data_IF_073028486064
#
_entry.id   IF_073028486064
#
_cell.length_a   1.000
_cell.length_b   1.000
_cell.length_c   1.000
_cell.angle_alpha   90.00
_cell.angle_beta   90.00
_cell.angle_gamma   90.00
#
_symmetry.space_group_name_H-M   'P 1'
#
loop_
_entity.id
_entity.type
_entity.pdbx_description
1 polymer ?
#
# COMPACT_ATOMS: atom_id res chain seq x y z
N UNK A 1 -21.27 -30.93 -52.27
CA UNK A 1 -22.43 -30.48 -51.22
C UNK A 1 -22.28 -30.42 -49.81
N UNK A 2 -22.07 -29.30 -49.20
CA UNK A 2 -21.37 -29.20 -47.88
C UNK A 2 -22.63 -28.90 -46.76
N UNK A 3 -23.23 -29.66 -46.17
CA UNK A 3 -24.40 -29.65 -45.23
C UNK A 3 -23.67 -28.42 -44.00
N UNK A 4 -24.36 -27.60 -43.40
CA UNK A 4 -23.71 -27.08 -42.56
C UNK A 4 -24.86 -27.01 -41.33
N UNK A 5 -24.60 -27.65 -40.31
CA UNK A 5 -25.37 -27.85 -39.52
C UNK A 5 -25.58 -26.15 -38.56
N UNK A 6 -26.41 -25.77 -38.35
CA UNK A 6 -26.66 -24.46 -37.34
C UNK A 6 -26.57 -25.03 -36.25
N UNK A 7 -25.94 -25.17 -35.46
CA UNK A 7 -25.56 -25.13 -33.73
C UNK A 7 -26.40 -23.80 -32.93
N UNK A 8 -27.24 -23.93 -32.71
CA UNK A 8 -27.64 -22.42 -32.21
C UNK A 8 -27.24 -23.17 -30.80
N UNK A 9 -26.01 -22.41 -30.13
CA UNK A 9 -25.78 -22.44 -28.85
C UNK A 9 -26.38 -20.99 -28.02
N UNK A 10 -27.50 -21.05 -27.60
CA UNK A 10 -27.98 -20.31 -27.02
C UNK A 10 -27.14 -20.14 -25.47
N UNK A 11 -25.55 -19.80 -25.45
CA UNK A 11 -25.09 -20.07 -24.29
C UNK A 11 -25.87 -19.38 -22.51
N UNK A 12 -26.64 -20.47 -22.01
CA UNK A 12 -26.73 -19.98 -20.65
C UNK A 12 -25.53 -19.38 -20.38
N UNK A 13 -26.22 -18.27 -19.89
CA UNK A 13 -24.98 -17.51 -18.97
C UNK A 13 -25.23 -18.08 -17.56
N UNK A 14 -25.05 -18.95 -16.65
CA UNK A 14 -25.71 -19.04 -15.64
C UNK A 14 -25.08 -18.00 -14.85
N UNK A 15 -26.35 -17.11 -13.85
CA UNK A 15 -25.61 -16.44 -13.02
C UNK A 15 -25.20 -16.62 -12.13
N UNK A 16 -23.81 -16.90 -11.76
CA UNK A 16 -23.14 -17.52 -10.61
C UNK A 16 -22.49 -16.36 -9.54
N UNK A 17 -22.78 -16.72 -8.47
CA UNK A 17 -22.53 -15.37 -7.35
C UNK A 17 -21.61 -16.03 -6.79
N UNK A 18 -19.69 -15.81 -6.93
CA UNK A 18 -18.96 -15.88 -6.18
C UNK A 18 -18.79 -15.20 -4.88
N UNK A 19 -18.98 -16.14 -3.88
CA UNK A 19 -18.74 -15.19 -2.49
C UNK A 19 -17.68 -15.93 -1.67
N UNK A 20 -17.27 -15.02 -0.79
CA UNK A 20 -15.89 -16.05 0.08
C UNK A 20 -16.44 -15.52 1.34
N UNK A 21 -16.75 -16.61 2.40
CA UNK A 21 -16.70 -16.39 3.84
C UNK A 21 -15.94 -16.31 4.42
N UNK A 22 -16.00 -14.78 5.31
CA UNK A 22 -15.14 -14.23 5.79
C UNK A 22 -15.36 -14.22 7.52
N UNK A 23 -14.69 -14.83 8.26
CA UNK A 23 -14.32 -15.11 9.81
C UNK A 23 -14.77 -13.63 10.56
N UNK A 24 -14.64 -12.54 10.12
CA UNK A 24 -14.72 -10.91 10.63
C UNK A 24 -16.25 -10.87 9.55
N UNK A 25 -17.12 -9.80 10.10
CA UNK A 25 -17.73 -8.76 9.40
C UNK A 25 -16.99 -7.46 8.44
N UNK A 26 -17.80 -7.47 6.98
CA UNK A 26 -17.36 -7.07 5.71
C UNK A 26 -16.94 -5.63 6.12
N UNK A 27 -17.66 -5.05 7.51
CA UNK A 27 -17.61 -3.52 7.84
C UNK A 27 -16.19 -3.21 8.59
N UNK A 28 -15.98 -4.52 9.20
CA UNK A 28 -14.49 -4.59 9.76
C UNK A 28 -13.23 -4.59 9.14
N UNK A 29 -13.77 -4.96 7.88
CA UNK A 29 -12.67 -5.36 6.99
C UNK A 29 -12.17 -3.98 6.02
N UNK A 30 -13.58 -3.17 6.02
CA UNK A 30 -13.67 -1.28 5.40
C UNK A 30 -12.71 -0.44 6.36
N UNK A 31 -12.56 -0.71 7.66
CA UNK A 31 -11.85 0.26 7.85
C UNK A 31 -10.47 0.22 7.89
N UNK A 32 -10.33 -0.92 7.42
CA UNK A 32 -8.59 -1.03 7.68
C UNK A 32 -7.59 -0.38 5.68
N UNK A 33 -6.73 -0.18 5.62
CA UNK A 33 -5.89 -0.05 4.81
C UNK A 33 -5.13 -0.59 5.14
N UNK A 34 -4.07 -1.24 4.08
CA UNK A 34 -3.51 -1.96 3.36
C UNK A 34 -2.77 -1.06 2.76
N UNK A 35 -1.23 -0.57 3.25
CA UNK A 35 -0.25 0.21 2.19
C UNK A 35 1.08 -1.25 2.06
N UNK A 36 2.17 -0.98 1.00
CA UNK A 36 2.63 -2.10 0.46
C UNK A 36 4.02 -0.17 0.01
N UNK A 37 4.66 -0.23 1.32
CA UNK A 37 5.77 0.55 1.68
C UNK A 37 6.98 -0.18 1.18
N UNK A 38 8.45 0.31 -0.01
CA UNK A 38 9.18 -0.67 0.30
C UNK A 38 10.09 0.45 1.10
N UNK A 39 11.24 -0.36 1.99
CA UNK A 39 12.13 -0.10 3.22
C UNK A 39 13.28 -0.73 2.93
N UNK A 40 14.30 0.00 2.49
CA UNK A 40 15.58 -0.51 2.15
C UNK A 40 15.48 -1.40 1.04
N UNK A 41 16.50 -1.76 0.13
CA UNK A 41 16.41 -2.88 -1.08
C UNK A 41 17.19 -3.96 -0.44
N UNK A 42 15.80 -5.04 -0.40
CA UNK A 42 15.08 -5.38 -1.76
C UNK A 42 13.68 -5.61 -0.96
N UNK A 43 13.47 -5.04 0.61
CA UNK A 43 12.37 -5.64 1.23
C UNK A 43 11.18 -4.53 1.12
N UNK A 44 9.87 -5.46 0.35
CA UNK A 44 8.23 -4.40 0.33
C UNK A 44 7.59 -4.66 1.71
N UNK A 45 7.32 -3.94 2.83
CA UNK A 45 6.76 -4.01 3.81
C UNK A 45 5.13 -3.88 3.12
N UNK A 46 4.69 -5.11 4.51
CA UNK A 46 2.95 -4.79 3.92
C UNK A 46 2.00 -4.07 5.00
N UNK A 47 1.91 -3.11 5.73
CA UNK A 47 1.67 -2.59 6.97
C UNK A 47 -0.24 -2.39 6.77
N UNK A 48 -1.21 -2.94 7.48
CA UNK A 48 -2.31 -2.85 7.73
C UNK A 48 -2.76 -1.95 9.26
N UNK A 49 -3.18 -0.50 8.49
CA UNK A 49 -3.94 0.55 9.67
C UNK A 49 -4.82 0.77 9.75
N UNK A 50 -5.82 1.23 10.48
CA UNK A 50 -6.91 1.87 10.49
C UNK A 50 -6.75 2.78 9.54
N UNK A 51 -8.02 3.17 8.60
CA UNK A 51 -8.42 3.86 7.60
C UNK A 51 -7.92 5.73 7.84
N UNK A 52 -8.50 5.98 9.08
CA UNK A 52 -8.32 7.10 10.14
C UNK A 52 -6.73 7.64 10.58
N UNK A 53 -5.90 6.36 10.60
CA UNK A 53 -4.38 6.91 10.70
C UNK A 53 -3.98 7.62 10.17
N UNK A 54 -2.66 8.17 10.61
CA UNK A 54 -1.76 8.48 9.96
C UNK A 54 -0.59 8.56 8.84
N UNK A 55 -0.21 9.34 8.72
CA UNK A 55 1.61 8.78 7.96
C UNK A 55 2.50 8.79 8.73
N UNK A 56 2.39 9.32 10.25
CA UNK A 56 3.15 9.51 11.58
C UNK A 56 2.85 7.69 12.07
N UNK A 57 1.59 7.60 12.23
CA UNK A 57 1.65 6.11 13.03
C UNK A 57 1.94 5.09 12.05
N UNK A 58 1.97 5.02 10.60
CA UNK A 58 2.25 4.12 9.82
C UNK A 58 4.01 4.22 9.58
N UNK A 59 4.66 5.14 9.91
CA UNK A 59 6.14 5.64 10.07
C UNK A 59 6.57 4.70 11.33
N UNK A 60 6.04 5.29 12.41
CA UNK A 60 5.95 4.45 14.05
C UNK A 60 5.60 3.15 13.89
N UNK A 61 5.19 2.41 12.83
CA UNK A 61 4.67 0.81 12.99
C UNK A 61 5.89 0.49 12.03
N UNK A 62 5.72 1.33 11.22
CA UNK A 62 7.33 0.91 9.90
C UNK A 62 8.83 0.54 10.89
N UNK A 63 8.90 1.70 12.10
CA UNK A 63 10.16 2.09 12.81
C UNK A 63 10.19 0.55 13.73
N UNK A 64 9.01 0.50 14.50
CA UNK A 64 8.91 -1.15 15.27
C UNK A 64 9.23 -2.30 14.45
N UNK A 65 8.71 -2.33 13.40
CA UNK A 65 9.10 -3.61 12.45
C UNK A 65 11.03 -3.37 11.72
N UNK A 66 11.64 -2.66 11.41
CA UNK A 66 12.18 -2.44 10.67
C UNK A 66 13.82 -1.71 11.91
N UNK A 67 15.10 -2.49 11.50
CA UNK A 67 16.53 -1.99 12.28
C UNK A 67 16.66 -0.76 11.51
N UNK A 68 17.10 0.12 12.30
CA UNK A 68 17.23 1.61 12.13
C UNK A 68 18.64 1.93 11.92
N UNK A 69 19.55 2.36 11.52
CA UNK A 69 21.05 2.88 11.14
C UNK A 69 21.17 3.25 12.45
N UNK A 70 20.47 4.88 12.95
CA UNK A 70 20.47 5.58 14.12
C UNK A 70 19.08 4.68 15.14
N UNK A 71 19.14 4.34 16.01
CA UNK A 71 17.88 4.34 16.84
C UNK A 71 16.87 5.29 16.43
N UNK A 72 17.28 6.63 16.95
CA UNK A 72 16.80 7.70 16.74
C UNK A 72 16.71 7.97 15.40
N UNK A 73 16.74 7.45 14.37
CA UNK A 73 16.40 7.64 12.65
C UNK A 73 15.08 8.60 12.68
N UNK A 74 14.34 9.59 12.18
CA UNK A 74 13.10 9.90 11.67
C UNK A 74 13.29 9.32 10.77
N UNK A 75 12.10 9.24 10.17
CA UNK A 75 11.45 8.43 8.63
C UNK A 75 10.50 9.39 8.04
N UNK A 76 10.87 9.07 6.47
CA UNK A 76 9.86 10.11 5.49
C UNK A 76 9.38 8.76 4.75
N UNK A 77 7.96 9.43 3.84
CA UNK A 77 7.26 8.43 3.37
C UNK A 77 7.10 9.19 2.14
N UNK A 78 7.53 8.77 1.15
CA UNK A 78 7.85 9.00 -0.43
C UNK A 78 6.94 8.32 -1.33
N UNK A 79 6.14 8.80 -2.46
CA UNK A 79 5.82 8.42 -3.44
C UNK A 79 6.44 9.00 -4.56
N UNK A 80 6.99 7.26 -5.05
CA UNK A 80 7.82 7.94 -6.24
C UNK A 80 7.45 7.16 -7.06
N UNK A 81 7.46 8.23 -8.58
CA UNK A 81 6.59 7.78 -9.59
C UNK A 81 7.32 8.07 -10.78
N UNK A 82 8.27 7.07 -11.94
CA UNK A 82 9.18 6.70 -12.36
C UNK A 82 10.29 7.57 -12.46
N UNK A 83 10.77 6.36 -11.10
CA UNK A 83 12.08 6.71 -10.35
C UNK A 83 12.47 8.41 -10.07
N UNK A 84 11.30 9.07 -9.69
CA UNK A 84 11.58 10.18 -9.19
C UNK A 84 10.88 10.57 -7.78
N UNK A 85 11.36 11.43 -6.97
CA UNK A 85 10.05 11.74 -5.90
C UNK A 85 9.06 13.03 -6.32
N UNK A 86 7.88 12.32 -6.70
CA UNK A 86 7.09 13.19 -6.44
C UNK A 86 6.51 14.00 -5.21
N UNK A 87 6.27 13.38 -4.38
CA UNK A 87 5.45 13.93 -3.37
C UNK A 87 6.06 13.47 -2.09
N UNK A 88 6.22 14.34 -1.32
CA UNK A 88 6.80 13.74 0.52
C UNK A 88 5.56 14.29 1.15
N UNK A 89 5.23 13.09 1.89
CA UNK A 89 3.54 12.66 2.83
C UNK A 89 3.83 13.47 4.25
N UNK A 90 3.13 14.52 4.57
CA UNK A 90 3.76 15.26 5.90
C UNK A 90 3.23 14.48 7.21
N UNK A 91 3.66 13.88 8.43
CA UNK A 91 3.27 12.75 9.46
C UNK A 91 1.37 13.16 9.48
N UNK A 92 0.70 14.60 9.75
CA UNK A 92 -0.70 14.30 9.96
C UNK A 92 -1.47 13.70 8.52
N UNK A 93 -0.78 13.50 7.56
CA UNK A 93 -1.34 13.35 6.22
C UNK A 93 -2.27 12.18 6.36
N UNK A 94 -3.27 11.72 6.44
CA UNK A 94 -4.19 10.50 6.81
C UNK A 94 -3.72 9.46 5.52
N UNK A 95 -4.04 7.90 5.91
CA UNK A 95 -3.18 7.27 5.12
C UNK A 95 -4.70 7.03 4.16
N UNK A 96 -5.73 6.80 4.41
CA UNK A 96 -7.04 7.18 3.57
C UNK A 96 -6.59 7.36 2.38
N UNK A 97 -6.09 8.87 2.15
CA UNK A 97 -6.09 9.74 1.23
C UNK A 97 -4.58 9.38 -0.30
N UNK A 98 -4.13 8.63 0.48
CA UNK A 98 -2.16 7.93 0.11
C UNK A 98 -3.24 7.19 -1.13
N UNK A 99 -2.99 7.17 -2.83
CA UNK A 99 -2.80 6.40 -3.41
C UNK A 99 -1.78 5.17 -3.77
N UNK A 100 -1.98 3.86 -3.60
CA UNK A 100 -1.06 2.85 -3.61
C UNK A 100 -1.30 2.19 -5.05
N UNK A 101 -2.15 2.45 -5.87
CA UNK A 101 -2.45 1.47 -6.61
C UNK A 101 -1.47 1.06 -7.93
N UNK A 102 -0.86 2.43 -8.33
CA UNK A 102 0.05 2.90 -9.38
C UNK A 102 1.55 2.91 -8.94
N UNK A 103 1.73 3.86 -7.68
CA UNK A 103 3.05 4.60 -6.95
C UNK A 103 3.61 3.74 -6.27
N UNK A 104 5.00 4.06 -6.27
CA UNK A 104 5.67 3.15 -5.56
C UNK A 104 5.71 4.10 -3.83
N UNK A 105 5.56 3.54 -3.16
CA UNK A 105 5.58 4.48 -1.63
C UNK A 105 6.59 3.54 -1.22
N UNK A 106 7.72 4.63 -0.99
CA UNK A 106 9.12 4.49 -0.05
C UNK A 106 9.06 4.94 1.48
N UNK A 107 9.35 4.42 1.78
CA UNK A 107 9.89 4.78 3.37
C UNK A 107 11.74 5.15 2.94
N UNK A 108 12.19 6.22 4.03
CA UNK A 108 13.67 6.11 4.14
C UNK A 108 14.02 6.79 4.93
N UNK A 109 14.94 6.79 5.88
CA UNK A 109 15.78 7.57 7.47
C UNK A 109 15.93 8.91 6.57
N UNK A 110 15.27 9.61 7.17
CA UNK A 110 15.47 10.95 6.63
C UNK A 110 16.98 11.35 7.56
N UNK A 111 17.76 11.77 6.78
CA UNK A 111 19.21 11.90 7.03
C UNK A 111 19.38 12.88 7.52
N UNK A 112 19.25 13.11 9.06
CA UNK A 112 20.11 14.22 9.67
C UNK A 112 21.54 14.89 9.11
N UNK A 113 21.11 15.76 8.14
CA UNK A 113 22.24 16.40 8.23
C UNK A 113 22.67 17.06 9.07
N UNK A 114 23.45 16.53 10.09
CA UNK A 114 24.44 17.66 10.72
C UNK A 114 25.88 18.08 9.74
N UNK A 115 25.29 19.23 9.24
CA UNK A 115 25.71 20.22 9.48
C UNK A 115 26.33 20.58 10.90
N UNK A 116 27.13 19.49 11.83
CA UNK A 116 28.41 20.11 12.67
C UNK A 116 29.50 21.19 11.81
N UNK A 117 28.71 22.13 11.48
CA UNK A 117 29.95 23.80 11.65
C UNK A 117 29.84 23.84 13.02
N UNK A 118 30.99 23.83 13.73
CA UNK A 118 32.28 24.73 14.57
C UNK A 118 32.82 23.92 15.03
#
# INVERSE_FOLDING_TARGET
MVEYFEGNSSIQTSDILYYEVLGIPLPELQVFKTLKVAFHHPTNMKIKLPKESTVGDLLNDLKRKVELSPPNAELRLLEIFYHKIYKIYPATEKIENINDQYWTLRAEEASCIFFVGH
#
